data_IF_289539897461
#
_entry.id   IF_289539897461
#
_cell.length_a   1.000
_cell.length_b   1.000
_cell.length_c   1.000
_cell.angle_alpha   90.00
_cell.angle_beta   90.00
_cell.angle_gamma   90.00
#
_symmetry.space_group_name_H-M   'P 1'
#
loop_
_entity.id
_entity.type
_entity.pdbx_description
1 polymer ?
#
# COMPACT_ATOMS: atom_id res chain seq x y z
N UNK A 1 -18.57 -70.70 20.54
CA UNK A 1 -17.64 -69.75 20.87
C UNK A 1 -17.39 -68.63 20.39
N UNK A 2 -18.16 -67.62 21.11
CA UNK A 2 -18.48 -66.46 20.90
C UNK A 2 -17.28 -65.70 21.03
N UNK A 3 -16.87 -64.36 20.52
CA UNK A 3 -16.13 -63.32 21.06
C UNK A 3 -16.86 -61.97 20.36
N UNK A 4 -17.49 -61.08 21.29
CA UNK A 4 -18.04 -59.58 20.95
C UNK A 4 -16.84 -59.06 20.45
N UNK A 5 -17.93 -57.70 19.45
CA UNK A 5 -17.01 -56.96 18.87
C UNK A 5 -16.76 -55.85 19.72
N UNK A 6 -15.89 -54.55 19.91
CA UNK A 6 -15.44 -53.72 20.47
C UNK A 6 -16.63 -52.33 20.93
N UNK A 7 -16.77 -51.60 21.89
CA UNK A 7 -17.91 -50.83 21.67
C UNK A 7 -17.20 -49.58 21.47
N UNK A 8 -17.65 -48.51 20.75
CA UNK A 8 -17.50 -47.29 20.74
C UNK A 8 -17.03 -46.41 19.46
N UNK A 9 -17.93 -46.88 18.06
CA UNK A 9 -18.24 -46.18 16.73
C UNK A 9 -19.27 -45.38 16.63
N UNK A 10 -19.44 -44.20 16.89
CA UNK A 10 -21.23 -43.75 16.68
C UNK A 10 -21.42 -44.10 14.97
N UNK A 11 -22.63 -44.47 14.80
CA UNK A 11 -22.96 -45.21 13.21
C UNK A 11 -22.51 -43.33 12.22
N UNK A 12 -22.01 -43.64 11.18
CA UNK A 12 -21.58 -42.92 10.34
C UNK A 12 -22.87 -42.65 9.88
N UNK A 13 -23.25 -41.58 9.59
CA UNK A 13 -24.47 -41.28 8.41
C UNK A 13 -24.49 -41.66 7.25
N UNK A 14 -25.42 -42.01 6.11
CA UNK A 14 -24.83 -42.51 4.80
C UNK A 14 -24.67 -41.43 3.85
N UNK A 15 -23.55 -41.19 3.23
CA UNK A 15 -23.55 -40.25 2.10
C UNK A 15 -24.55 -40.52 1.21
N UNK A 16 -26.04 -39.66 1.56
CA UNK A 16 -26.87 -38.81 0.19
C UNK A 16 -26.62 -37.54 -0.29
N UNK A 17 -26.78 -37.38 -1.55
CA UNK A 17 -26.26 -36.09 -1.28
C UNK A 17 -27.98 -35.50 -1.52
N UNK A 18 -27.62 -34.20 -1.04
CA UNK A 18 -29.21 -33.53 -0.38
C UNK A 18 -29.97 -33.10 -2.17
N UNK A 19 -31.00 -33.20 -1.96
CA UNK A 19 -32.13 -32.77 -2.95
C UNK A 19 -32.18 -31.31 -3.11
N UNK A 20 -32.37 -30.90 -4.31
CA UNK A 20 -32.37 -29.60 -4.32
C UNK A 20 -33.82 -28.69 -3.89
N UNK A 21 -33.74 -28.05 -2.66
CA UNK A 21 -35.12 -27.21 -2.79
C UNK A 21 -35.32 -27.19 -1.51
N UNK A 22 -35.00 -27.32 -0.50
CA UNK A 22 -35.25 -26.92 1.02
C UNK A 22 -33.89 -25.75 1.49
N UNK A 23 -34.51 -24.57 2.11
CA UNK A 23 -33.61 -23.82 3.07
C UNK A 23 -33.73 -23.89 4.14
N UNK A 24 -31.95 -24.40 4.58
CA UNK A 24 -31.87 -24.40 6.05
C UNK A 24 -32.45 -24.05 7.08
N UNK A 25 -33.16 -24.86 8.18
CA UNK A 25 -33.77 -24.36 9.46
C UNK A 25 -32.98 -23.38 10.05
N UNK A 26 -33.76 -22.38 10.22
CA UNK A 26 -33.49 -21.84 11.34
C UNK A 26 -32.63 -21.27 12.16
N UNK A 27 -31.45 -20.98 12.71
CA UNK A 27 -31.09 -20.20 13.99
C UNK A 27 -31.50 -18.90 14.09
N UNK A 28 -32.32 -19.20 15.77
CA UNK A 28 -33.11 -17.60 16.04
C UNK A 28 -32.26 -16.79 16.21
N UNK A 29 -32.42 -15.78 15.19
CA UNK A 29 -31.32 -14.38 15.02
C UNK A 29 -31.26 -14.14 16.82
N UNK A 30 -30.63 -13.88 17.67
CA UNK A 30 -30.58 -13.27 18.69
C UNK A 30 -29.94 -11.67 18.87
N UNK A 31 -30.62 -11.07 19.49
CA UNK A 31 -30.56 -9.40 19.45
C UNK A 31 -28.86 -9.08 19.04
N UNK A 32 -29.01 -7.78 18.60
CA UNK A 32 -27.41 -7.68 18.51
C UNK A 32 -26.78 -6.66 19.69
N UNK A 33 -26.16 -7.12 20.30
CA UNK A 33 -25.50 -6.79 21.55
C UNK A 33 -24.16 -7.79 22.60
N UNK A 34 -24.91 -8.96 22.87
CA UNK A 34 -23.90 -9.57 23.55
C UNK A 34 -23.05 -10.56 22.68
N UNK A 35 -21.47 -10.78 23.25
CA UNK A 35 -20.61 -12.10 22.46
C UNK A 35 -21.34 -12.90 23.87
N UNK A 36 -21.23 -14.22 23.02
CA UNK A 36 -21.96 -15.75 23.79
C UNK A 36 -20.67 -15.77 25.05
N UNK A 37 -21.44 -15.81 26.41
CA UNK A 37 -20.47 -16.46 27.51
C UNK A 37 -19.93 -18.14 27.39
N UNK A 38 -18.73 -17.74 27.09
CA UNK A 38 -17.99 -19.22 27.57
C UNK A 38 -16.99 -19.84 26.56
N UNK A 39 -16.20 -19.00 26.04
CA UNK A 39 -15.11 -19.47 25.77
C UNK A 39 -13.89 -19.95 26.67
N UNK A 40 -13.97 -21.32 27.06
CA UNK A 40 -12.73 -21.03 28.06
C UNK A 40 -11.05 -20.95 27.60
N UNK A 41 -10.87 -19.77 28.33
CA UNK A 41 -9.37 -18.82 28.35
C UNK A 41 -8.42 -20.34 28.72
N UNK A 42 -7.45 -20.76 27.19
CA UNK A 42 -6.82 -21.26 27.55
C UNK A 42 -6.39 -23.10 28.05
N UNK A 43 -6.93 -23.67 27.02
CA UNK A 43 -6.48 -25.11 26.29
C UNK A 43 -5.08 -24.99 26.19
N UNK A 44 -4.22 -25.84 26.85
CA UNK A 44 -2.82 -26.09 26.04
C UNK A 44 -2.87 -26.73 24.99
N UNK A 45 -2.38 -26.31 23.69
CA UNK A 45 -2.33 -26.92 22.67
C UNK A 45 -3.52 -26.65 21.71
N UNK A 46 -4.40 -25.43 21.98
CA UNK A 46 -4.83 -24.79 20.87
C UNK A 46 -4.19 -23.87 20.06
N UNK A 47 -4.10 -23.64 19.14
CA UNK A 47 -3.63 -22.16 18.41
C UNK A 47 -4.27 -20.60 18.76
N UNK A 48 -4.08 -19.62 19.33
CA UNK A 48 -4.29 -18.35 19.69
C UNK A 48 -5.55 -18.68 18.22
N UNK A 49 -6.83 -17.93 19.63
CA UNK A 49 -7.62 -16.98 17.91
C UNK A 49 -7.06 -16.36 17.10
N UNK A 50 -7.09 -16.36 15.58
CA UNK A 50 -6.77 -15.44 14.86
C UNK A 50 -6.96 -13.95 15.12
N UNK A 51 -6.36 -13.12 15.36
CA UNK A 51 -6.76 -11.68 15.43
C UNK A 51 -7.63 -11.21 14.49
N UNK A 52 -8.46 -10.46 15.13
CA UNK A 52 -9.36 -9.68 14.09
C UNK A 52 -8.36 -9.20 13.14
N UNK A 53 -9.15 -8.70 11.52
CA UNK A 53 -8.50 -7.91 10.90
C UNK A 53 -8.32 -6.33 11.44
N UNK A 54 -7.16 -5.92 10.63
CA UNK A 54 -7.06 -4.61 10.73
C UNK A 54 -8.45 -3.65 9.89
N UNK A 55 -9.29 -2.75 10.87
CA UNK A 55 -9.39 -1.88 10.35
C UNK A 55 -9.18 -1.13 9.34
N UNK A 56 -10.12 -1.15 7.87
CA UNK A 56 -9.66 -0.54 7.12
C UNK A 56 -10.59 0.70 6.31
N UNK A 57 -10.48 1.55 5.65
CA UNK A 57 -11.22 2.75 5.45
C UNK A 57 -10.59 2.68 3.53
N UNK A 58 -11.58 3.59 3.26
CA UNK A 58 -11.11 4.08 1.41
C UNK A 58 -10.35 5.29 1.41
N UNK A 59 -10.57 5.96 2.15
CA UNK A 59 -9.82 7.29 2.45
C UNK A 59 -8.67 7.26 3.86
N UNK A 60 -8.02 7.75 4.54
CA UNK A 60 -7.39 8.00 5.88
C UNK A 60 -7.86 9.23 6.49
N UNK A 61 -8.86 9.23 7.13
CA UNK A 61 -10.04 10.10 7.77
C UNK A 61 -9.27 11.55 8.00
N UNK A 62 -9.23 12.67 7.51
CA UNK A 62 -8.65 13.69 7.49
C UNK A 62 -8.37 14.51 8.88
N UNK A 63 -9.46 14.27 9.73
CA UNK A 63 -9.57 14.83 11.09
C UNK A 63 -8.49 14.22 12.57
N UNK A 64 -7.58 13.56 11.65
CA UNK A 64 -6.32 12.92 12.45
C UNK A 64 -5.45 14.08 13.09
N UNK A 65 -4.86 14.31 14.27
CA UNK A 65 -4.17 15.05 14.47
C UNK A 65 -2.59 15.09 14.29
N UNK A 66 -2.55 14.31 12.91
CA UNK A 66 -1.20 14.69 12.47
C UNK A 66 -1.38 13.72 11.42
N UNK A 67 -1.31 14.81 10.22
CA UNK A 67 -1.53 14.11 8.71
C UNK A 67 -0.57 14.46 7.53
N UNK A 68 -0.38 13.19 6.87
CA UNK A 68 1.26 13.48 5.79
C UNK A 68 -0.04 13.48 4.73
N UNK A 69 0.60 14.00 3.63
CA UNK A 69 0.58 13.68 2.01
C UNK A 69 1.66 13.29 1.32
N UNK A 70 1.38 12.96 0.32
CA UNK A 70 2.47 13.24 -0.82
C UNK A 70 2.83 14.75 -1.15
N UNK A 71 3.73 15.22 -1.29
CA UNK A 71 3.98 16.47 -2.36
C UNK A 71 4.20 16.07 -3.82
N UNK A 72 3.30 16.81 -4.33
CA UNK A 72 3.49 17.29 -5.66
C UNK A 72 4.74 17.30 -6.55
N UNK A 73 5.07 18.86 -5.70
CA UNK A 73 5.86 19.52 -6.25
C UNK A 73 7.39 18.85 -6.11
N UNK A 74 8.02 17.98 -5.15
CA UNK A 74 8.69 17.49 -4.48
C UNK A 74 9.05 16.07 -5.89
N UNK A 75 8.02 15.25 -5.45
CA UNK A 75 7.56 14.49 -6.55
C UNK A 75 7.62 14.79 -8.08
N UNK A 76 6.91 15.97 -8.80
CA UNK A 76 7.04 16.57 -9.97
C UNK A 76 8.81 17.11 -10.46
N UNK A 77 9.38 18.35 -9.12
CA UNK A 77 11.13 18.43 -9.21
C UNK A 77 12.18 17.21 -9.74
N UNK A 78 11.46 16.30 -8.66
CA UNK A 78 11.86 14.83 -8.98
C UNK A 78 11.96 14.48 -10.58
N UNK A 79 10.93 14.11 -10.86
CA UNK A 79 10.77 13.74 -12.07
C UNK A 79 10.86 14.47 -12.99
N UNK A 80 10.85 15.62 -12.99
CA UNK A 80 11.30 16.60 -14.39
C UNK A 80 12.79 16.87 -14.64
N UNK A 81 13.52 17.08 -12.75
CA UNK A 81 15.00 16.58 -13.11
C UNK A 81 15.27 15.54 -14.00
N UNK A 82 14.75 14.32 -13.61
CA UNK A 82 15.38 12.87 -14.21
C UNK A 82 14.56 13.30 -15.98
N UNK A 83 13.89 13.96 -16.08
CA UNK A 83 13.46 13.89 -17.57
C UNK A 83 14.14 14.93 -18.58
N UNK A 84 14.44 16.21 -17.58
CA UNK A 84 15.46 16.61 -17.97
C UNK A 84 17.38 16.38 -18.77
N UNK A 85 17.55 15.42 -17.46
CA UNK A 85 18.90 14.34 -17.92
C UNK A 85 19.05 14.01 -18.80
N UNK A 86 17.54 13.16 -19.41
CA UNK A 86 17.28 11.70 -20.47
C UNK A 86 17.00 12.86 -21.54
N UNK A 87 16.25 13.81 -21.65
CA UNK A 87 16.07 14.56 -22.42
C UNK A 87 16.79 15.17 -23.29
N UNK A 88 18.12 15.81 -22.63
CA UNK A 88 18.65 17.07 -22.85
C UNK A 88 19.89 16.08 -24.23
N UNK A 89 20.85 14.90 -24.18
CA UNK A 89 21.21 14.50 -24.98
C UNK A 89 20.34 14.18 -26.65
N UNK A 90 19.42 13.77 -26.17
CA UNK A 90 18.40 13.47 -27.07
C UNK A 90 18.02 15.17 -28.29
N UNK A 91 17.72 16.21 -27.42
CA UNK A 91 17.60 17.59 -27.53
C UNK A 91 18.97 18.34 -28.43
N UNK A 92 19.52 17.61 -27.63
CA UNK A 92 21.49 18.20 -28.28
C UNK A 92 21.81 17.40 -29.65
N UNK A 93 21.28 16.17 -29.88
CA UNK A 93 21.58 15.97 -31.32
C UNK A 93 20.62 16.19 -32.07
N UNK A 94 19.29 16.21 -32.17
CA UNK A 94 18.46 17.13 -32.91
C UNK A 94 19.01 18.31 -32.73
N UNK A 95 19.36 18.94 -32.63
CA UNK A 95 19.36 20.43 -32.29
C UNK A 95 21.19 20.47 -33.51
N UNK A 96 22.05 19.89 -33.40
CA UNK A 96 23.36 19.39 -34.15
C UNK A 96 22.68 19.08 -35.16
N UNK A 97 21.92 17.92 -35.38
CA UNK A 97 21.55 17.63 -36.55
C UNK A 97 20.30 18.73 -37.91
N UNK A 98 19.61 19.43 -37.39
CA UNK A 98 19.48 20.99 -37.53
C UNK A 98 20.22 21.53 -38.06
N UNK A 99 21.37 22.13 -36.88
CA UNK A 99 22.10 22.78 -37.70
C UNK A 99 23.28 22.84 -38.80
N UNK A 100 23.51 21.29 -38.94
CA UNK A 100 24.05 20.85 -39.94
C UNK A 100 23.09 21.09 -41.16
N UNK A 101 22.24 20.57 -41.33
CA UNK A 101 21.33 20.67 -42.09
C UNK A 101 20.79 22.20 -42.56
N UNK A 102 21.22 23.23 -41.95
CA UNK A 102 20.81 24.86 -42.31
C UNK A 102 21.76 24.75 -43.73
N UNK A 103 22.94 23.93 -44.47
CA UNK A 103 24.01 23.60 -45.78
C UNK A 103 22.32 24.20 -46.96
N UNK A 104 23.34 24.83 -48.17
CA UNK A 104 22.38 25.03 -49.38
C UNK A 104 21.90 23.73 -50.11
N UNK A 105 21.08 23.24 -50.23
CA UNK A 105 20.46 22.09 -50.86
C UNK A 105 19.62 21.12 -49.60
N UNK A 106 19.47 21.63 -48.47
CA UNK A 106 18.37 20.71 -47.38
C UNK A 106 16.79 21.22 -47.52
N UNK A 107 15.87 20.34 -47.64
CA UNK A 107 14.14 20.51 -48.19
C UNK A 107 13.54 20.80 -46.91
N UNK A 108 13.36 21.70 -46.90
CA UNK A 108 12.02 22.40 -45.25
C UNK A 108 11.40 21.54 -44.36
N UNK A 109 10.99 20.08 -45.35
CA UNK A 109 10.31 18.93 -45.19
C UNK A 109 11.41 18.18 -43.81
N UNK A 110 12.61 18.30 -44.24
CA UNK A 110 13.56 17.29 -43.37
C UNK A 110 13.36 18.52 -41.71
N UNK A 111 13.37 19.48 -41.65
CA UNK A 111 13.34 20.16 -40.68
C UNK A 111 12.10 20.11 -40.06
N UNK A 112 11.05 20.19 -40.30
CA UNK A 112 9.93 19.54 -39.85
C UNK A 112 9.48 18.11 -39.45
N UNK A 113 10.14 17.14 -40.45
CA UNK A 113 10.38 15.92 -39.49
C UNK A 113 11.02 15.83 -38.52
N UNK A 114 11.83 16.48 -38.48
CA UNK A 114 12.86 16.37 -37.00
C UNK A 114 12.24 17.09 -35.87
N UNK A 115 11.41 18.01 -35.92
CA UNK A 115 10.51 18.86 -35.26
C UNK A 115 8.91 17.77 -34.08
N UNK A 116 8.57 17.40 -35.72
CA UNK A 116 6.82 16.28 -35.28
C UNK A 116 7.84 14.69 -34.83
N UNK A 117 9.09 14.64 -34.58
CA UNK A 117 9.65 13.22 -34.20
C UNK A 117 9.90 14.26 -32.45
N UNK A 118 10.70 15.23 -32.24
CA UNK A 118 10.81 15.53 -31.06
C UNK A 118 9.51 16.34 -30.60
N UNK A 119 8.88 16.38 -31.02
CA UNK A 119 7.38 16.62 -30.33
C UNK A 119 6.49 15.89 -29.69
N UNK A 120 6.34 14.40 -30.92
CA UNK A 120 6.28 13.12 -30.76
C UNK A 120 7.10 12.45 -29.24
N UNK A 121 8.19 12.06 -29.45
CA UNK A 121 9.06 11.56 -28.40
C UNK A 121 8.58 12.44 -26.94
N UNK A 122 8.02 13.87 -26.92
CA UNK A 122 8.27 14.62 -25.32
C UNK A 122 7.28 14.35 -25.37
N UNK A 123 5.96 14.54 -26.46
CA UNK A 123 4.22 13.70 -25.78
C UNK A 123 4.35 12.61 -25.06
N UNK A 124 5.25 11.79 -25.69
CA UNK A 124 5.17 10.26 -25.01
C UNK A 124 5.81 10.17 -24.25
N UNK A 125 6.67 10.96 -23.35
CA UNK A 125 7.51 11.41 -22.28
C UNK A 125 6.82 11.81 -20.99
N UNK A 126 5.87 12.87 -21.83
CA UNK A 126 5.34 13.96 -20.55
C UNK A 126 4.18 13.62 -20.12
N UNK A 127 3.35 12.67 -21.24
CA UNK A 127 2.24 12.18 -20.96
C UNK A 127 1.78 11.40 -19.42
N UNK A 128 2.96 9.83 -20.05
CA UNK A 128 3.36 9.09 -18.67
C UNK A 128 3.35 9.90 -16.99
N UNK A 129 4.14 10.82 -17.63
CA UNK A 129 4.88 11.44 -16.32
C UNK A 129 3.43 12.43 -15.11
N UNK A 130 2.95 13.29 -16.63
CA UNK A 130 1.79 13.75 -15.88
C UNK A 130 0.70 13.02 -15.41
N UNK A 131 0.29 11.95 -15.84
CA UNK A 131 -0.33 11.24 -15.49
C UNK A 131 -0.48 10.50 -14.03
N UNK A 132 1.01 10.07 -14.10
CA UNK A 132 1.71 9.42 -12.90
C UNK A 132 1.55 10.60 -11.46
N UNK A 133 1.96 11.95 -12.29
CA UNK A 133 1.30 12.76 -11.21
C UNK A 133 0.36 12.98 -10.67
N UNK A 134 -0.38 12.93 -11.60
CA UNK A 134 -2.33 13.37 -11.13
C UNK A 134 -2.61 12.21 -10.52
N UNK A 135 -2.30 11.06 -10.95
CA UNK A 135 -2.29 10.21 -9.72
C UNK A 135 -1.95 9.92 -8.82
N UNK A 136 -0.41 10.18 -8.29
CA UNK A 136 -0.36 10.78 -6.94
C UNK A 136 -0.51 11.67 -6.23
N UNK A 137 -0.69 12.92 -6.94
CA UNK A 137 -1.82 13.99 -6.22
C UNK A 137 -3.11 13.60 -5.40
N UNK A 138 -3.89 13.07 -6.72
CA UNK A 138 -5.41 12.75 -6.52
C UNK A 138 -6.05 11.54 -5.25
N UNK A 139 -4.61 11.07 -4.63
CA UNK A 139 -5.03 9.89 -3.69
C UNK A 139 -5.08 10.64 -2.07
N UNK A 140 -4.47 11.64 -1.62
CA UNK A 140 -5.05 12.26 -0.56
C UNK A 140 -3.89 11.74 0.24
N UNK A 141 -4.13 11.75 1.80
CA UNK A 141 -3.02 11.04 2.49
C UNK A 141 -2.65 9.99 2.67
N UNK A 142 -1.36 9.58 2.62
CA UNK A 142 -0.61 8.51 2.86
C UNK A 142 -0.26 8.16 4.15
N UNK A 143 -0.30 8.94 5.50
CA UNK A 143 -0.05 8.41 6.70
C UNK A 143 -1.00 9.46 7.50
N UNK A 144 -1.28 8.75 8.84
CA UNK A 144 -1.78 9.93 9.94
C UNK A 144 -1.77 9.03 10.94
N UNK A 145 -1.52 9.99 12.00
CA UNK A 145 -0.83 9.80 13.62
C UNK A 145 -1.72 10.01 14.53
N UNK A 146 -2.10 9.20 15.09
CA UNK A 146 -3.02 9.77 16.78
C UNK A 146 -2.17 9.10 17.78
N UNK A 147 -2.76 9.63 18.84
CA UNK A 147 -2.45 9.29 20.58
C UNK A 147 -2.98 7.32 20.33
N UNK A 148 -4.15 7.13 19.69
CA UNK A 148 -4.72 5.87 19.57
C UNK A 148 -4.10 4.58 18.53
N UNK A 149 -3.42 5.48 17.78
CA UNK A 149 -2.64 4.51 16.33
C UNK A 149 -2.13 5.52 15.08
N UNK A 150 -2.13 5.01 14.32
CA UNK A 150 -1.72 5.47 12.90
C UNK A 150 -2.55 4.92 11.54
N UNK A 151 -2.90 5.58 10.81
CA UNK A 151 -3.51 5.27 9.37
C UNK A 151 -2.26 4.82 8.46
N UNK A 152 -1.92 4.01 7.63
CA UNK A 152 -1.14 4.11 6.59
C UNK A 152 -1.99 3.73 5.27
N UNK A 153 -1.40 4.08 4.35
CA UNK A 153 -1.87 3.74 2.77
C UNK A 153 -0.86 3.83 2.00
N UNK A 154 -0.25 2.57 1.14
CA UNK A 154 0.49 2.00 0.40
C UNK A 154 0.61 3.07 -0.90
N UNK A 155 -0.66 2.68 -1.62
CA UNK A 155 -1.46 3.72 -2.85
C UNK A 155 -1.81 4.71 -2.67
N UNK A 156 -1.71 6.42 -2.70
CA UNK A 156 -2.42 7.14 -3.11
C UNK A 156 -4.45 6.69 -3.84
N UNK A 157 -3.85 6.29 -5.40
CA UNK A 157 -5.14 6.52 -5.70
C UNK A 157 -5.95 5.33 -5.28
N UNK A 158 -5.49 3.98 -5.29
CA UNK A 158 -6.67 2.51 -5.61
C UNK A 158 -5.77 1.69 -4.05
N UNK A 159 -4.48 2.03 -3.10
CA UNK A 159 -5.08 1.51 -2.26
C UNK A 159 -5.86 2.10 -1.24
N UNK A 160 -6.35 0.42 0.05
CA UNK A 160 -7.52 0.85 1.04
C UNK A 160 -6.06 1.42 2.70
N UNK A 161 -6.67 2.56 3.35
CA UNK A 161 -5.98 3.08 4.22
C UNK A 161 -6.33 1.77 5.37
N UNK A 162 -5.33 1.46 5.96
CA UNK A 162 -5.15 0.44 7.25
C UNK A 162 -5.24 1.41 8.43
N UNK A 163 -5.90 1.02 9.42
CA UNK A 163 -5.33 1.33 10.71
C UNK A 163 -5.30 0.28 11.52
N UNK A 164 -3.82 1.12 12.36
CA UNK A 164 -3.11 0.19 13.07
C UNK A 164 -2.86 0.51 14.51
N UNK A 165 -3.21 0.23 15.81
CA UNK A 165 -3.10 0.55 16.76
C UNK A 165 -1.61 0.64 17.28
N UNK A 166 -1.33 1.25 18.25
CA UNK A 166 0.05 1.39 18.57
C UNK A 166 0.91 -0.15 18.93
N UNK A 167 -0.02 -0.76 19.67
CA UNK A 167 0.52 -2.17 20.10
C UNK A 167 0.83 -3.20 19.10
N UNK A 168 -0.07 -3.19 18.33
CA UNK A 168 0.14 -4.36 16.98
C UNK A 168 1.30 -3.73 16.40
N UNK A 169 2.14 -2.60 16.69
CA UNK A 169 3.43 -2.18 15.75
C UNK A 169 4.38 -2.96 16.61
N UNK A 170 4.94 -3.74 15.99
CA UNK A 170 6.28 -4.48 16.24
C UNK A 170 7.68 -3.70 16.51
N UNK A 171 7.69 -2.83 15.55
CA UNK A 171 9.08 -2.04 15.21
C UNK A 171 8.35 -0.59 14.00
N UNK A 172 9.10 0.32 13.82
CA UNK A 172 9.18 1.12 13.16
C UNK A 172 10.33 1.29 12.09
N UNK A 173 10.69 1.03 11.44
CA UNK A 173 12.00 1.64 10.60
C UNK A 173 12.37 2.79 9.24
N UNK A 174 13.14 3.54 9.72
CA UNK A 174 13.18 4.35 8.09
C UNK A 174 14.03 3.28 7.21
N UNK A 175 13.82 3.31 6.05
CA UNK A 175 14.66 2.80 4.83
C UNK A 175 14.43 3.38 3.83
N UNK A 176 15.77 3.16 3.00
CA UNK A 176 16.13 4.34 2.03
C UNK A 176 15.95 2.92 0.69
N UNK A 177 15.04 3.18 -0.24
CA UNK A 177 15.38 2.74 -1.71
C UNK A 177 15.59 3.49 -2.78
N UNK A 178 16.84 3.46 -3.15
CA UNK A 178 17.11 4.37 -4.27
C UNK A 178 17.33 6.08 -3.68
N UNK A 179 16.60 7.02 -4.46
CA UNK A 179 16.51 7.98 -4.14
C UNK A 179 15.09 8.35 -2.82
N UNK A 180 13.96 7.30 -2.90
CA UNK A 180 12.95 7.33 -2.05
C UNK A 180 13.59 6.84 -0.32
N UNK A 181 12.81 8.09 0.35
CA UNK A 181 12.92 7.06 1.93
C UNK A 181 11.57 7.11 2.37
N UNK A 182 11.56 5.50 2.87
CA UNK A 182 10.16 5.47 3.63
C UNK A 182 10.05 4.99 4.93
N UNK A 183 9.10 5.39 5.72
CA UNK A 183 8.83 5.24 6.67
C UNK A 183 8.02 3.65 6.75
N UNK A 184 9.23 2.46 7.07
CA UNK A 184 8.39 1.03 7.04
C UNK A 184 7.42 0.90 8.47
N UNK A 185 6.55 0.28 8.90
CA UNK A 185 6.23 -0.45 9.66
C UNK A 185 5.48 -1.52 9.70
N UNK A 186 6.61 -2.16 10.78
CA UNK A 186 6.26 -3.54 11.04
C UNK A 186 5.04 -3.82 12.12
N UNK A 187 4.67 -5.16 11.86
CA UNK A 187 2.89 -5.11 12.86
C UNK A 187 3.88 -6.73 13.66
N UNK A 188 3.57 -6.55 14.61
CA UNK A 188 3.19 -8.07 15.86
C UNK A 188 3.05 -8.81 14.71
N UNK A 189 1.80 -9.09 14.57
CA UNK A 189 1.14 -10.23 14.02
C UNK A 189 1.21 -9.98 12.14
N UNK A 190 1.70 -10.36 11.52
CA UNK A 190 1.55 -10.41 10.04
C UNK A 190 0.01 -10.52 9.30
N UNK A 191 -0.74 -11.44 10.18
CA UNK A 191 -2.25 -12.02 9.73
C UNK A 191 -2.90 -10.75 9.69
N UNK A 192 -2.44 -9.88 10.17
CA UNK A 192 -3.37 -8.57 10.64
C UNK A 192 -3.82 -7.79 9.20
N UNK A 193 -2.79 -8.19 8.12
CA UNK A 193 -3.03 -7.68 6.91
C UNK A 193 -3.77 -8.87 5.73
N UNK A 194 -4.21 -9.69 6.24
CA UNK A 194 -4.68 -10.72 5.50
C UNK A 194 -6.01 -10.11 4.95
N UNK A 195 -6.31 -10.01 3.94
CA UNK A 195 -8.07 -9.48 3.61
C UNK A 195 -8.03 -8.06 3.27
N UNK A 196 -6.48 -7.36 3.22
CA UNK A 196 -6.67 -6.54 2.42
C UNK A 196 -7.29 -6.60 0.66
N UNK A 197 -7.83 -5.32 0.08
CA UNK A 197 -8.45 -6.08 -1.19
C UNK A 197 -7.30 -5.87 -2.19
N UNK A 198 -7.38 -6.67 -3.59
CA UNK A 198 -6.39 -6.92 -4.25
C UNK A 198 -5.60 -6.07 -4.69
N UNK A 199 -5.75 -4.85 -4.54
CA UNK A 199 -4.70 -4.02 -5.03
C UNK A 199 -3.62 -3.52 -3.86
N UNK A 200 -4.30 -3.22 -2.28
CA UNK A 200 -3.64 -3.16 -1.16
C UNK A 200 -3.00 -4.85 -1.13
N UNK A 201 -3.35 -5.74 -1.53
CA UNK A 201 -2.43 -7.01 -1.43
C UNK A 201 -0.94 -7.32 -2.37
N UNK A 202 -1.34 -7.04 -3.49
CA UNK A 202 -0.62 -6.57 -4.37
C UNK A 202 0.77 -5.59 -3.73
N UNK A 203 0.71 -4.40 -3.83
CA UNK A 203 1.25 -3.93 -2.98
C UNK A 203 2.07 -3.95 -1.56
N UNK A 204 1.39 -4.88 -1.20
CA UNK A 204 1.84 -5.50 0.44
C UNK A 204 3.04 -6.63 0.33
N UNK A 205 3.02 -7.29 -1.19
CA UNK A 205 3.78 -8.26 -1.58
C UNK A 205 4.90 -7.25 -2.29
N UNK A 206 4.41 -6.50 -3.43
CA UNK A 206 5.92 -5.46 -3.61
C UNK A 206 6.40 -4.77 -2.32
N UNK A 207 6.02 -4.07 -1.31
CA UNK A 207 6.94 -3.18 -0.73
C UNK A 207 7.34 -4.25 0.36
N UNK A 208 6.76 -5.66 0.71
CA UNK A 208 7.43 -6.54 1.46
C UNK A 208 9.04 -7.05 0.81
N UNK A 209 8.72 -7.16 -0.96
CA UNK A 209 9.95 -8.00 -1.43
C UNK A 209 11.45 -6.28 -1.11
N UNK A 210 10.82 -4.78 -1.25
CA UNK A 210 11.71 -3.82 -1.44
C UNK A 210 12.38 -3.27 -0.43
N UNK A 211 11.39 -3.38 0.98
CA UNK A 211 11.16 -3.11 2.28
C UNK A 211 11.50 -3.73 3.35
N UNK A 212 10.81 -5.31 3.08
CA UNK A 212 10.72 -5.92 4.20
C UNK A 212 9.57 -6.20 5.22
N UNK A 213 8.77 -5.08 4.86
CA UNK A 213 7.39 -4.85 5.29
C UNK A 213 6.09 -4.48 4.05
N UNK A 214 4.89 -5.08 4.02
CA UNK A 214 3.76 -4.62 3.35
C UNK A 214 3.24 -2.62 3.81
N UNK A 215 3.44 -2.54 4.86
CA UNK A 215 2.93 -1.48 5.20
C UNK A 215 4.32 -0.13 5.36
N UNK A 216 4.20 0.72 4.07
CA UNK A 216 5.00 2.01 4.11
C UNK A 216 4.85 2.87 3.66
N UNK A 217 5.03 4.12 3.84
CA UNK A 217 4.82 5.53 3.53
C UNK A 217 6.24 6.81 3.39
N UNK A 218 5.80 7.28 2.13
CA UNK A 218 6.84 8.19 1.83
C UNK A 218 7.84 9.46 2.98
N UNK A 219 8.71 9.25 3.33
CA UNK A 219 9.31 10.29 4.07
C UNK A 219 9.48 11.52 3.85
N UNK A 220 10.35 11.59 2.51
CA UNK A 220 10.98 12.56 1.19
C UNK A 220 10.05 13.28 0.18
N UNK A 221 9.10 12.43 -0.11
CA UNK A 221 8.16 12.97 -1.19
C UNK A 221 7.25 13.43 -0.41
N UNK A 222 6.58 13.56 0.88
CA UNK A 222 5.63 13.83 1.94
C UNK A 222 5.66 15.37 1.81
N UNK A 223 4.36 16.17 1.75
CA UNK A 223 4.47 17.15 2.22
C UNK A 223 5.12 18.22 3.79
N UNK A 224 4.99 17.18 4.61
CA UNK A 224 5.83 17.51 5.48
C UNK A 224 7.42 17.16 5.15
N UNK A 225 8.62 17.57 6.26
CA UNK A 225 9.74 17.59 6.24
C UNK A 225 9.78 16.30 6.84
N UNK A 226 10.88 15.22 6.46
CA UNK A 226 11.12 14.07 7.66
C UNK A 226 10.98 13.59 9.16
N UNK A 227 12.07 14.95 9.68
CA UNK A 227 12.14 15.42 10.91
C UNK A 227 10.62 15.52 11.81
N UNK A 228 9.95 16.27 11.39
CA UNK A 228 9.07 16.75 11.37
C UNK A 228 8.04 15.29 11.67
N UNK A 229 7.57 14.51 10.80
CA UNK A 229 7.31 13.44 10.62
C UNK A 229 7.91 12.56 11.34
N UNK A 230 8.90 12.25 11.64
CA UNK A 230 9.21 11.35 12.52
C UNK A 230 9.63 11.99 14.06
N UNK A 231 9.60 12.70 14.14
CA UNK A 231 8.87 13.82 15.82
C UNK A 231 7.68 13.33 15.93
N UNK A 232 6.77 13.31 14.89
CA UNK A 232 5.54 13.36 15.44
C UNK A 232 5.43 11.45 15.47
N UNK A 233 6.17 10.82 14.60
CA UNK A 233 6.01 8.94 15.11
C UNK A 233 6.36 8.83 16.58
N UNK A 234 7.65 9.94 16.93
CA UNK A 234 7.73 9.78 18.02
C UNK A 234 6.90 10.30 19.27
N UNK A 235 6.27 11.28 19.33
CA UNK A 235 5.40 12.04 19.81
C UNK A 235 4.33 11.18 20.30
N UNK A 236 3.88 10.64 19.13
CA UNK A 236 2.24 9.69 19.30
C UNK A 236 2.62 8.16 19.41
N UNK A 237 3.58 7.78 19.06
CA UNK A 237 3.89 6.22 19.97
C UNK A 237 4.22 6.33 21.35
N UNK A 238 4.61 7.40 21.62
CA UNK A 238 5.01 7.45 23.30
C UNK A 238 5.70 5.73 24.08
N UNK A 239 6.71 5.68 23.14
CA UNK A 239 7.67 4.53 23.71
C UNK A 239 6.72 3.59 23.52
N UNK A 240 5.58 3.01 22.74
CA UNK A 240 4.98 1.94 22.72
C UNK A 240 5.24 0.69 21.62
N UNK A 241 6.27 1.48 20.76
CA UNK A 241 7.37 0.57 19.92
C UNK A 241 8.53 1.11 19.85
N UNK A 242 9.51 -0.10 19.38
CA UNK A 242 11.06 1.24 18.87
C UNK A 242 10.75 1.26 17.65
N UNK A 243 11.46 2.56 17.65
CA UNK A 243 11.98 3.38 15.96
C UNK A 243 13.43 2.85 15.73
N UNK A 244 13.86 2.26 15.16
CA UNK A 244 15.15 2.16 14.38
C UNK A 244 15.38 3.25 13.08
N UNK A 245 16.72 3.45 12.81
CA UNK A 245 16.91 4.15 12.50
C UNK A 245 16.94 3.92 11.10
#
# INVERSE_FOLDING_TARGET
MTTPPPPGHPPQPPYGNPPPGYPPAGYPAGPPGYPPPGFPVGQPGYPPPPAPPAPTAKRIPEDQPFVVRPSVAKRGLLIGGVALVVLMPIVCIAGIGVASAGGPGTSDDAVFTIFGILICLLTLIALPLGIQLWLIASGGPVLALSPAGLWIRTRPTRGQAVWVPWEAVAQIRRRRWSLEKMLVVELRDPRMLQNLGAYTALDNSMLKAFYGSGLASTLNFADRPEQEIMAAVTHYSAGRCPIAP
#
